data_IF_047714611135
#
_entry.id   IF_047714611135
#
_cell.length_a   1.000
_cell.length_b   1.000
_cell.length_c   1.000
_cell.angle_alpha   90.00
_cell.angle_beta   90.00
_cell.angle_gamma   90.00
#
_symmetry.space_group_name_H-M   'P 1'
#
loop_
_entity.id
_entity.type
_entity.pdbx_description
1 polymer ?
#
# COMPACT_ATOMS: atom_id res chain seq x y z
N UNK A 1 17.78 18.20 -1.81
CA UNK A 1 15.74 18.04 -2.07
C UNK A 1 15.21 19.39 -1.72
N UNK A 2 14.42 19.85 -2.29
CA UNK A 2 13.66 20.68 -2.30
C UNK A 2 12.74 20.28 -1.16
N UNK A 3 11.67 21.48 -0.29
CA UNK A 3 11.22 21.19 0.77
C UNK A 3 9.75 20.73 0.01
N UNK A 4 8.93 21.16 -1.40
CA UNK A 4 7.57 20.61 -2.15
C UNK A 4 8.48 18.84 -2.18
N UNK A 5 9.01 18.40 -2.59
CA UNK A 5 9.55 17.18 -2.97
C UNK A 5 9.78 15.86 -2.24
N UNK A 6 10.10 16.73 -0.49
CA UNK A 6 10.15 16.17 0.74
C UNK A 6 8.31 15.43 1.08
N UNK A 7 7.68 16.81 0.91
CA UNK A 7 6.03 16.63 1.29
C UNK A 7 5.78 15.75 0.44
N UNK A 8 5.82 15.92 -1.00
CA UNK A 8 4.78 14.25 -1.68
C UNK A 8 5.64 13.45 -2.11
N UNK A 9 6.55 13.09 -1.45
CA UNK A 9 7.07 11.64 -0.97
C UNK A 9 6.39 11.21 0.77
N UNK A 10 6.66 12.16 1.71
CA UNK A 10 5.72 11.79 2.86
C UNK A 10 4.33 11.19 2.58
N UNK A 11 3.62 12.10 1.68
CA UNK A 11 2.00 12.01 1.38
C UNK A 11 1.82 10.62 0.51
N UNK A 12 2.61 10.84 -0.35
CA UNK A 12 2.35 8.88 -1.12
C UNK A 12 3.02 7.62 -0.25
N UNK A 13 3.49 8.23 0.72
CA UNK A 13 4.46 6.66 1.72
C UNK A 13 3.32 6.93 2.60
N UNK A 14 2.70 7.80 3.02
CA UNK A 14 1.32 8.03 4.29
C UNK A 14 0.25 6.97 3.50
N UNK A 15 -0.29 7.69 2.38
CA UNK A 15 -1.28 7.11 1.44
C UNK A 15 -1.15 5.21 1.37
N UNK A 16 -0.05 4.97 1.09
CA UNK A 16 0.35 3.18 0.73
C UNK A 16 0.55 2.72 2.45
N UNK A 17 1.08 3.40 3.48
CA UNK A 17 0.32 3.18 4.49
C UNK A 17 -0.66 3.24 5.42
N UNK A 18 -1.70 3.90 4.67
CA UNK A 18 -3.26 3.45 5.02
C UNK A 18 -4.05 2.62 3.98
N UNK A 19 -3.39 2.56 3.11
CA UNK A 19 -3.74 0.88 2.01
C UNK A 19 -3.25 -0.39 2.57
N UNK A 20 -2.57 -0.38 3.29
CA UNK A 20 -1.94 -1.76 3.89
C UNK A 20 -2.63 -1.94 4.89
N UNK A 21 -2.68 -0.97 5.75
CA UNK A 21 -3.36 -1.31 7.38
C UNK A 21 -5.00 -1.72 6.90
N UNK A 22 -5.50 -0.89 5.53
CA UNK A 22 -6.80 -1.29 5.29
C UNK A 22 -6.99 -2.88 4.71
N UNK A 23 -5.85 -3.62 4.18
CA UNK A 23 -5.58 -4.56 3.35
C UNK A 23 -5.89 -5.37 5.11
N UNK A 24 -4.83 -5.24 5.62
CA UNK A 24 -4.78 -5.89 6.88
C UNK A 24 -6.05 -6.05 8.15
N UNK A 25 -6.79 -4.81 8.13
CA UNK A 25 -7.82 -4.69 9.01
C UNK A 25 -8.93 -5.67 7.68
N UNK A 26 -9.17 -5.88 6.51
CA UNK A 26 -9.71 -6.43 5.68
C UNK A 26 -10.06 -8.21 5.73
N UNK A 27 -8.45 -8.40 6.10
CA UNK A 27 -8.00 -10.06 6.36
C UNK A 27 -8.35 -10.13 7.44
N UNK A 28 -8.13 -9.32 8.89
CA UNK A 28 -8.28 -9.54 10.33
C UNK A 28 -9.84 -9.53 9.74
N UNK A 29 -11.30 -9.17 9.70
CA UNK A 29 -12.11 -9.21 9.52
C UNK A 29 -12.66 -10.41 9.05
N UNK A 30 -12.47 -11.00 7.66
CA UNK A 30 -12.45 -12.00 6.68
C UNK A 30 -11.91 -13.19 7.72
N UNK A 31 -10.42 -13.12 8.19
CA UNK A 31 -10.50 -14.47 9.71
C UNK A 31 -11.81 -14.26 10.90
N UNK A 32 -12.08 -13.21 11.50
CA UNK A 32 -13.40 -13.14 12.37
C UNK A 32 -14.81 -13.36 11.37
N UNK A 33 -14.53 -13.41 10.32
CA UNK A 33 -16.07 -13.36 10.14
C UNK A 33 -16.14 -15.23 9.77
N UNK A 34 -15.05 -16.18 9.57
CA UNK A 34 -14.59 -17.65 9.21
C UNK A 34 -15.29 -18.11 10.32
N UNK A 35 -14.36 -17.14 11.60
CA UNK A 35 -14.29 -18.09 12.86
C UNK A 35 -15.72 -17.70 13.65
N UNK A 36 -16.16 -16.12 13.78
CA UNK A 36 -17.34 -15.97 14.57
C UNK A 36 -18.80 -16.19 13.92
N UNK A 37 -18.94 -15.86 12.69
CA UNK A 37 -20.29 -16.18 11.78
C UNK A 37 -20.78 -17.25 11.68
N UNK A 38 -22.36 -17.74 12.11
CA UNK A 38 -22.93 -18.67 12.27
C UNK A 38 -22.87 -18.99 10.96
N UNK A 39 -22.85 -20.75 10.27
CA UNK A 39 -23.20 -20.98 9.01
C UNK A 39 -24.68 -20.46 8.58
N UNK A 40 -25.00 -20.24 7.28
CA UNK A 40 -24.26 -20.52 6.42
C UNK A 40 -23.65 -19.38 5.65
N UNK A 41 -23.65 -17.88 6.47
CA UNK A 41 -22.91 -16.70 6.04
C UNK A 41 -21.34 -16.03 6.46
N UNK A 42 -20.86 -17.48 7.46
CA UNK A 42 -19.27 -17.19 7.75
C UNK A 42 -18.51 -17.34 6.20
N UNK A 43 -18.69 -18.70 5.77
CA UNK A 43 -17.58 -18.91 4.01
C UNK A 43 -17.77 -17.72 3.49
N UNK A 44 -19.36 -17.61 2.80
CA UNK A 44 -19.38 -16.22 1.55
C UNK A 44 -18.53 -15.23 2.19
N UNK A 45 -18.97 -14.58 3.58
CA UNK A 45 -18.55 -13.34 3.89
C UNK A 45 -17.38 -13.43 4.33
N UNK A 46 -16.92 -14.41 4.79
CA UNK A 46 -14.86 -14.62 4.91
C UNK A 46 -14.19 -14.31 3.22
N UNK A 47 -14.54 -15.71 2.60
CA UNK A 47 -14.03 -15.58 1.63
C UNK A 47 -14.18 -14.48 0.62
N UNK A 48 -15.21 -13.22 0.51
CA UNK A 48 -15.73 -11.71 -0.04
C UNK A 48 -14.63 -11.42 0.36
N UNK A 49 -14.32 -11.10 1.57
CA UNK A 49 -13.39 -10.08 2.33
C UNK A 49 -11.70 -10.87 2.14
N UNK A 50 -11.74 -12.05 2.30
CA UNK A 50 -10.25 -12.11 1.84
C UNK A 50 -10.24 -12.33 0.16
N UNK A 51 -10.61 -12.71 -0.99
CA UNK A 51 -10.60 -11.79 -2.11
C UNK A 51 -10.74 -10.50 -2.27
N UNK A 52 -11.11 -9.41 -1.62
CA UNK A 52 -11.42 -8.15 -1.72
C UNK A 52 -9.35 -7.72 -1.14
N UNK A 53 -9.30 -8.49 -0.24
CA UNK A 53 -7.65 -8.28 0.62
C UNK A 53 -7.04 -8.54 -0.27
N UNK A 54 -6.82 -9.51 -1.03
CA UNK A 54 -6.12 -9.87 -1.81
C UNK A 54 -6.10 -8.85 -3.19
N UNK A 55 -7.15 -8.59 -3.82
CA UNK A 55 -7.45 -7.76 -4.86
C UNK A 55 -6.48 -6.09 -4.50
N UNK A 56 -6.69 -5.59 -3.15
CA UNK A 56 -5.62 -4.44 -2.51
C UNK A 56 -4.38 -4.83 -2.68
N UNK A 57 -4.17 -6.00 -1.70
CA UNK A 57 -2.89 -6.20 -1.95
C UNK A 57 -2.07 -6.57 -3.16
N UNK A 58 -2.71 -7.16 -4.63
CA UNK A 58 -2.13 -6.99 -5.49
C UNK A 58 -2.28 -5.31 -5.99
N UNK A 59 -3.10 -4.86 -5.90
CA UNK A 59 -2.95 -3.18 -6.67
C UNK A 59 -2.14 -2.29 -5.46
N UNK A 60 -1.78 -3.00 -4.27
CA UNK A 60 -0.63 -2.33 -3.43
C UNK A 60 0.67 -2.50 -4.08
N UNK A 61 0.55 -3.50 -3.89
CA UNK A 61 1.68 -3.86 -4.72
C UNK A 61 2.34 -3.70 -6.12
N UNK A 62 1.62 -2.96 -7.24
CA UNK A 62 1.78 -2.14 -7.67
C UNK A 62 2.16 -0.66 -7.46
N UNK A 63 1.68 -0.23 -6.91
CA UNK A 63 1.76 1.19 -6.49
C UNK A 63 2.87 1.25 -5.87
N UNK A 64 3.25 0.35 -4.66
CA UNK A 64 4.63 0.17 -3.87
C UNK A 64 5.82 0.03 -5.34
N UNK A 65 5.69 -0.59 -5.95
CA UNK A 65 6.88 -0.70 -6.80
C UNK A 65 7.19 0.52 -8.03
N UNK A 66 6.03 1.12 -8.11
CA UNK A 66 6.14 2.57 -8.55
C UNK A 66 6.50 3.24 -8.33
N UNK A 67 6.19 3.85 -7.00
CA UNK A 67 6.84 4.73 -6.22
C UNK A 67 7.64 4.64 -5.75
N UNK A 68 8.48 3.27 -5.33
CA UNK A 68 10.15 2.95 -5.15
C UNK A 68 10.69 3.02 -6.88
N UNK A 69 10.17 3.28 -7.94
CA UNK A 69 11.00 3.05 -8.50
C UNK A 69 10.86 4.73 -9.46
N UNK A 70 10.20 5.67 -8.81
CA UNK A 70 9.63 7.01 -9.21
C UNK A 70 11.25 7.69 -8.32
N UNK A 71 11.44 6.56 -6.43
CA UNK A 71 12.08 7.47 -5.76
C UNK A 71 13.70 6.51 -6.40
N UNK A 72 13.48 5.81 -6.96
CA UNK A 72 15.50 5.40 -6.89
C UNK A 72 15.37 6.88 -8.84
N UNK A 73 14.77 6.99 -9.32
CA UNK A 73 15.04 7.81 -10.43
C UNK A 73 15.15 9.06 -9.90
N UNK A 74 14.66 9.79 -9.09
CA UNK A 74 15.10 11.44 -8.17
C UNK A 74 16.15 11.15 -7.67
N UNK A 75 16.78 10.11 -6.63
CA UNK A 75 17.98 9.79 -6.13
C UNK A 75 19.60 9.40 -7.12
N UNK A 76 18.98 9.35 -8.56
CA UNK A 76 19.94 9.04 -9.07
C UNK A 76 19.94 10.31 -9.63
N UNK A 77 19.11 11.27 -9.61
CA UNK A 77 19.22 12.74 -10.25
C UNK A 77 20.00 13.68 -9.34
N UNK A 78 20.32 13.37 -8.09
CA UNK A 78 20.71 14.21 -7.10
C UNK A 78 22.70 14.34 -7.14
N UNK A 79 22.98 13.40 -7.83
CA UNK A 79 24.88 13.52 -7.39
C UNK A 79 25.36 14.79 -8.42
N UNK A 80 24.61 14.98 -9.71
CA UNK A 80 25.09 15.97 -10.73
C UNK A 80 25.12 17.15 -10.65
N UNK A 81 24.02 17.48 -9.45
CA UNK A 81 23.81 19.20 -9.06
C UNK A 81 25.11 19.73 -8.01
N UNK A 82 26.15 18.74 -7.94
CA UNK A 82 26.58 19.83 -6.60
C UNK A 82 28.11 19.80 -7.54
N UNK A 83 28.33 19.55 -9.17
CA UNK A 83 29.15 19.27 -10.01
C UNK A 83 29.39 20.65 -10.88
N UNK A 84 28.83 21.79 -10.46
CA UNK A 84 28.28 22.86 -11.09
C UNK A 84 29.36 24.13 -11.07
N UNK A 85 30.64 24.66 -11.76
CA UNK A 85 31.41 25.64 -10.96
C UNK A 85 31.10 26.72 -10.96
#
# INVERSE_FOLDING_TARGET
MDEATKEQLKWKFYRLAILLNAIILLVALGVIALLKLKEPYAVPAGAALLLMALGLAVYFRGQYVFTKRWLDAQVSQEPDREQSP
#
